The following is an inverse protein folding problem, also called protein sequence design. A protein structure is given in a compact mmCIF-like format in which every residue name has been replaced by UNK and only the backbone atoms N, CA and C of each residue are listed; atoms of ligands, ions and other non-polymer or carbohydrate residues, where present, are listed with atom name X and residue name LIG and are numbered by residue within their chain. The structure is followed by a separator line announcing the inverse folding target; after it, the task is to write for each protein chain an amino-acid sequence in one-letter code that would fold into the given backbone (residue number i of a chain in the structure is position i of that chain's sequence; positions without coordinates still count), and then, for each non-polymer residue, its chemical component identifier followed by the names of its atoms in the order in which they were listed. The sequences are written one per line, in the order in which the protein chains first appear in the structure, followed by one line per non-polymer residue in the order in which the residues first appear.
data_IF_232963424275
#
_entry.id   IF_232963424275
#
_cell.length_a   1.000
_cell.length_b   1.000
_cell.length_c   1.000
_cell.angle_alpha   90.00
_cell.angle_beta   90.00
_cell.angle_gamma   90.00
#
_symmetry.space_group_name_H-M   'P 1'
#
loop_
_entity.id
_entity.type
_entity.pdbx_description
1 polymer ?
#
# COMPACT_ATOMS: atom_id res chain seq x y z
N UNK A 1 27.41 7.58 1.52
CA UNK A 1 26.61 8.64 2.61
C UNK A 1 24.97 8.14 2.23
N UNK A 2 24.75 9.23 1.13
CA UNK A 2 23.24 8.86 0.84
C UNK A 2 22.25 7.82 0.60
N UNK A 3 22.38 6.79 -0.06
CA UNK A 3 22.00 5.66 0.12
C UNK A 3 21.81 4.88 1.74
N UNK A 4 22.17 5.41 2.28
CA UNK A 4 21.73 5.06 3.62
C UNK A 4 20.55 5.68 4.00
N UNK A 5 20.65 6.84 3.88
CA UNK A 5 19.69 7.52 4.21
C UNK A 5 18.05 7.32 3.50
N UNK A 6 18.61 6.72 2.16
CA UNK A 6 17.24 6.21 1.38
C UNK A 6 16.74 5.07 1.88
N UNK A 7 17.69 4.14 2.40
CA UNK A 7 17.20 3.11 3.47
C UNK A 7 16.59 3.40 4.18
N UNK A 8 17.07 3.88 5.22
CA UNK A 8 16.19 4.36 6.67
C UNK A 8 14.84 5.08 6.30
N UNK A 9 14.98 6.32 5.46
CA UNK A 9 13.63 6.81 4.93
C UNK A 9 12.57 5.50 4.64
N UNK A 10 12.80 4.88 3.84
CA UNK A 10 12.13 3.97 2.88
C UNK A 10 11.64 2.64 4.57
N UNK A 11 12.50 2.02 5.32
CA UNK A 11 11.75 2.01 6.37
C UNK A 11 11.42 2.28 7.58
N UNK A 12 11.36 3.59 7.86
CA UNK A 12 10.53 4.41 8.78
C UNK A 12 8.96 4.62 8.18
N UNK A 13 9.28 4.66 6.94
CA UNK A 13 8.01 4.11 5.78
C UNK A 13 7.02 3.63 6.14
N UNK A 14 7.77 1.97 5.84
CA UNK A 14 7.74 0.51 5.97
C UNK A 14 6.94 0.66 7.07
N UNK A 15 7.21 0.95 8.40
CA UNK A 15 7.09 0.67 9.45
C UNK A 15 5.61 1.75 9.71
N UNK A 16 5.68 3.09 9.94
CA UNK A 16 4.36 3.76 9.16
C UNK A 16 3.34 2.83 8.71
N UNK A 17 3.47 2.58 7.34
CA UNK A 17 2.88 1.82 6.82
C UNK A 17 1.87 0.74 7.47
N UNK A 18 2.92 -0.17 7.87
CA UNK A 18 2.46 -1.19 8.61
C UNK A 18 1.41 -0.95 10.28
N UNK A 19 2.05 0.29 10.78
CA UNK A 19 1.49 0.54 11.91
C UNK A 19 -0.12 1.02 11.39
N UNK A 20 -0.15 2.24 10.43
CA UNK A 20 -1.05 2.38 10.04
C UNK A 20 -2.38 1.86 9.36
N UNK A 21 -1.92 0.82 8.16
CA UNK A 21 -2.74 -0.25 8.06
C UNK A 21 -3.20 -0.82 8.88
N UNK A 22 -3.33 -1.32 10.02
CA UNK A 22 -3.80 -2.02 11.77
C UNK A 22 -4.99 -1.02 12.03
N UNK A 23 -4.96 0.31 11.82
CA UNK A 23 -6.16 1.32 12.42
C UNK A 23 -7.41 1.23 11.28
N UNK A 24 -8.36 1.69 12.07
CA UNK A 24 -9.83 1.45 11.90
C UNK A 24 -9.90 2.03 10.60
N UNK A 25 -8.85 3.27 10.10
CA UNK A 25 -9.32 4.29 9.11
C UNK A 25 -8.40 4.10 7.52
N UNK A 26 -9.70 3.95 6.85
CA UNK A 26 -9.45 3.51 5.56
C UNK A 26 -8.61 3.90 4.42
N UNK A 27 -7.65 5.49 5.20
CA UNK A 27 -6.54 5.80 4.47
C UNK A 27 -5.63 5.83 4.63
N UNK A 28 -5.16 4.84 5.31
CA UNK A 28 -3.59 4.17 5.80
C UNK A 28 -3.23 3.16 4.91
N UNK A 29 -3.75 2.94 4.44
CA UNK A 29 -3.56 1.54 3.58
C UNK A 29 -3.42 1.76 1.90
N UNK A 30 -4.08 3.44 1.44
CA UNK A 30 -3.99 4.30 -0.14
C UNK A 30 -2.25 5.10 0.17
N UNK A 31 -1.69 4.32 1.07
CA UNK A 31 -0.23 5.23 1.22
C UNK A 31 1.10 4.48 0.67
N UNK A 32 0.36 2.90 0.46
CA UNK A 32 1.17 1.91 -0.35
C UNK A 32 1.26 2.60 -2.06
N UNK A 33 0.37 2.70 -2.52
CA UNK A 33 0.46 2.78 -4.14
C UNK A 33 0.63 4.19 -3.88
N UNK A 34 0.96 5.16 -3.30
CA UNK A 34 1.22 6.45 -3.05
C UNK A 34 2.60 6.58 -2.93
N UNK A 35 3.96 5.93 -2.20
CA UNK A 35 4.86 5.58 -2.20
C UNK A 35 5.68 4.64 -3.25
N UNK A 36 4.50 3.68 -3.95
CA UNK A 36 5.05 3.32 -5.13
C UNK A 36 5.30 4.38 -6.56
N UNK A 37 4.26 5.34 -6.43
CA UNK A 37 4.19 6.33 -7.67
C UNK A 37 5.45 6.94 -7.11
N UNK A 38 5.99 7.73 -5.50
CA UNK A 38 6.87 8.41 -5.88
C UNK A 38 7.91 7.51 -6.22
N UNK A 39 8.70 5.92 -5.96
CA UNK A 39 9.65 5.06 -6.43
C UNK A 39 9.67 5.35 -7.74
N UNK A 40 8.68 4.87 -8.51
CA UNK A 40 8.18 5.05 -10.01
C UNK A 40 8.94 6.11 -10.68
N UNK A 41 8.40 7.50 -10.08
CA UNK A 41 8.73 8.66 -10.56
C UNK A 41 9.88 9.16 -10.42
N UNK A 42 10.47 9.30 -8.99
CA UNK A 42 12.05 9.66 -8.70
C UNK A 42 13.19 8.61 -8.47
N UNK A 43 12.97 7.42 -8.80
CA UNK A 43 14.00 6.47 -8.72
C UNK A 43 14.26 5.92 -9.75
N UNK A 44 13.32 5.41 -10.93
CA UNK A 44 13.34 4.75 -11.84
C UNK A 44 14.13 5.39 -12.86
N UNK A 45 13.61 6.78 -13.33
CA UNK A 45 14.54 7.46 -14.28
C UNK A 45 15.66 7.63 -13.85
N UNK A 46 16.28 8.69 -12.59
CA UNK A 46 17.00 8.47 -12.58
C UNK A 46 18.34 7.42 -11.97
N UNK A 47 17.77 6.10 -12.81
CA UNK A 47 18.91 4.71 -12.35
C UNK A 47 18.59 4.10 -13.41
N UNK A 48 18.94 4.72 -14.75
CA UNK A 48 18.13 3.65 -15.92
C UNK A 48 17.95 5.05 -16.98
N UNK A 49 18.99 5.35 -17.54
CA UNK A 49 19.20 6.50 -18.87
C UNK A 49 17.97 6.07 -20.15
N UNK A 50 18.13 4.55 -20.09
CA UNK A 50 17.46 3.97 -21.28
C UNK A 50 16.13 3.41 -21.53
N UNK A 51 15.39 4.13 -19.93
CA UNK A 51 14.12 3.15 -19.46
C UNK A 51 12.82 4.28 -20.17
N UNK A 52 13.16 3.47 -21.55
CA UNK A 52 11.70 4.05 -22.17
C UNK A 52 10.67 4.19 -21.37
N UNK A 53 9.65 5.30 -21.61
CA UNK A 53 8.59 6.28 -21.00
C UNK A 53 7.65 5.00 -20.61
N UNK A 54 7.29 4.45 -22.09
CA UNK A 54 5.90 3.44 -22.28
C UNK A 54 6.03 2.44 -21.00
N UNK A 55 7.50 1.77 -20.68
CA UNK A 55 7.54 1.02 -19.97
C UNK A 55 7.87 1.61 -18.33
N UNK A 56 8.00 2.59 -18.18
CA UNK A 56 7.06 3.28 -17.19
C UNK A 56 6.11 3.32 -16.65
N UNK A 57 5.20 3.60 -17.79
CA UNK A 57 3.94 3.76 -18.20
C UNK A 57 3.08 2.00 -17.23
N UNK A 58 3.67 1.42 -18.69
CA UNK A 58 3.03 0.19 -18.14
C UNK A 58 3.22 -0.81 -16.62
N UNK A 59 4.45 -0.60 -16.49
CA UNK A 59 4.31 -1.32 -14.83
C UNK A 59 3.90 -0.02 -13.95
N UNK A 60 4.36 1.23 -14.24
CA UNK A 60 3.25 1.71 -13.10
C UNK A 60 1.78 1.64 -13.30
N UNK A 61 1.23 1.23 -13.88
CA UNK A 61 -0.23 0.99 -14.08
C UNK A 61 -0.51 -0.75 -13.36
N UNK A 62 0.67 -1.58 -13.94
CA UNK A 62 0.13 -2.82 -13.48
C UNK A 62 0.48 -3.00 -12.10
N UNK A 63 1.66 -2.25 -11.30
CA UNK A 63 2.09 -2.22 -9.84
C UNK A 63 1.15 -1.68 -8.83
N UNK A 64 -0.10 -0.64 -9.66
CA UNK A 64 -1.05 0.43 -9.18
C UNK A 64 -2.08 -0.65 -8.77
N UNK A 65 -2.60 -1.55 -10.05
CA UNK A 65 -3.71 -2.21 -10.22
C UNK A 65 -3.35 -3.24 -9.10
N UNK A 66 -2.72 -4.17 -8.71
CA UNK A 66 -1.91 -4.96 -7.87
C UNK A 66 -1.94 -4.20 -6.56
N UNK A 67 -1.44 -3.23 -6.22
CA UNK A 67 -1.76 -2.94 -4.86
C UNK A 67 -2.90 -2.41 -4.66
N UNK A 68 -3.86 -1.68 -5.54
CA UNK A 68 -5.06 -1.47 -5.32
C UNK A 68 -6.09 -2.36 -5.01
N UNK A 69 -6.04 -3.79 -6.05
CA UNK A 69 -6.45 -4.98 -5.68
C UNK A 69 -6.14 -5.53 -4.39
N UNK A 70 -4.72 -5.72 -3.78
CA UNK A 70 -4.64 -6.35 -2.15
C UNK A 70 -5.25 -5.29 -1.48
N UNK A 71 -5.36 -4.35 -1.55
CA UNK A 71 -5.99 -3.14 -0.60
C UNK A 71 -7.21 -3.17 -0.18
N UNK A 72 -8.08 -3.30 -1.18
CA UNK A 72 -9.40 -3.93 -1.74
C UNK A 72 -9.76 -5.04 -0.71
N UNK A 73 -8.90 -6.12 -0.79
CA UNK A 73 -9.59 -7.41 -0.67
C UNK A 73 -9.34 -7.44 0.83
N UNK A 74 -8.10 -6.79 1.25
CA UNK A 74 -7.96 -7.06 2.41
C UNK A 74 -8.50 -5.67 3.37
N UNK A 75 -9.45 -4.86 2.57
CA UNK A 75 -10.38 -3.83 3.58
C UNK A 75 -11.56 -4.90 3.60
N UNK A 76 -11.96 -5.44 2.25
CA UNK A 76 -13.01 -6.64 2.45
C UNK A 76 -13.13 -7.28 3.48
N UNK A 77 -12.11 -8.16 3.88
CA UNK A 77 -11.92 -9.47 4.40
C UNK A 77 -11.89 -9.10 6.05
N UNK A 78 -11.51 -7.56 6.51
CA UNK A 78 -11.59 -6.86 7.53
C UNK A 78 -13.11 -6.44 8.21
N UNK A 79 -13.92 -6.09 7.06
CA UNK A 79 -14.98 -5.91 6.73
C UNK A 79 -16.43 -7.34 6.91
N UNK A 80 -16.10 -7.91 6.56
CA UNK A 80 -16.27 -9.66 6.50
C UNK A 80 -16.51 -10.39 8.36
N UNK A 81 -14.79 -10.09 8.64
CA UNK A 81 -14.45 -10.35 9.93
C UNK A 81 -15.34 -9.57 11.04
N UNK A 82 -15.53 -8.59 11.01
CA UNK A 82 -16.36 -7.61 12.19
C UNK A 82 -17.57 -7.78 11.81
N UNK A 83 -18.19 -8.23 10.76
CA UNK A 83 -19.93 -8.67 10.39
C UNK A 83 -19.98 -9.88 11.25
N UNK A 84 -19.04 -11.09 11.39
CA UNK A 84 -19.15 -11.98 11.75
C UNK A 84 -19.03 -11.57 13.35
N UNK A 85 -18.31 -11.16 13.88
CA UNK A 85 -18.28 -10.64 15.26
C UNK A 85 -19.72 -9.96 15.51
N UNK A 86 -19.98 -9.04 14.94
CA UNK A 86 -21.46 -8.43 15.57
C UNK A 86 -22.36 -9.08 15.15
N UNK A 87 -22.79 -10.44 14.56
CA UNK A 87 -23.68 -11.50 14.58
C UNK A 87 -23.69 -12.15 15.88
N UNK A 88 -22.47 -12.43 15.89
CA UNK A 88 -22.12 -13.36 17.47
C UNK A 88 -22.36 -13.03 18.91
N UNK A 89 -22.35 -11.36 18.30
CA UNK A 89 -22.75 -10.28 19.70
C UNK A 89 -24.27 -10.76 19.78
N UNK A 90 -24.78 -10.37 18.71
CA UNK A 90 -26.38 -10.48 17.76
C UNK A 90 -26.99 -11.76 18.62
N UNK A 91 -26.70 -13.00 18.21
CA UNK A 91 -27.00 -13.86 18.77
C UNK A 91 -26.53 -14.69 20.10
N UNK A 92 -25.83 -13.50 21.10
CA UNK A 92 -25.13 -14.04 22.18
C UNK A 92 -26.61 -13.29 22.94
N UNK A 93 -27.49 -12.55 22.64
CA UNK A 93 -28.56 -11.22 23.53
C UNK A 93 -29.52 -12.36 23.21
N UNK A 94 -29.75 -12.90 22.43
CA UNK A 94 -31.39 -13.28 22.28
C UNK A 94 -31.83 -14.91 23.11
#
# INVERSE_FOLDING_TARGET
MEQVYGWLIAIVVLVIQFLLSRRKRALWGAIVPFLYLIYMVYWIPNKYDDFSVVKLILVAIGGLAILCSIWINGREYLKKKRNKELVQIELKNL
#
